data_IF_078087603542
#
_entry.id   IF_078087603542
#
_cell.length_a   1.000
_cell.length_b   1.000
_cell.length_c   1.000
_cell.angle_alpha   90.00
_cell.angle_beta   90.00
_cell.angle_gamma   90.00
#
_symmetry.space_group_name_H-M   'P 1'
#
loop_
_entity.id
_entity.type
_entity.pdbx_description
1 polymer ?
#
# COMPACT_ATOMS: atom_id res chain seq x y z
N UNK A 1 -7.28 8.35 -12.37
CA UNK A 1 -7.95 7.45 -11.58
C UNK A 1 -9.32 7.68 -10.99
N UNK A 2 -10.32 9.06 -11.03
CA UNK A 2 -11.55 9.30 -11.15
C UNK A 2 -12.48 8.20 -11.78
N UNK A 3 -12.10 8.67 -13.27
CA UNK A 3 -12.71 8.13 -14.45
C UNK A 3 -12.69 6.59 -14.37
N UNK A 4 -11.79 5.81 -13.47
CA UNK A 4 -12.27 4.57 -14.20
C UNK A 4 -13.17 3.53 -13.20
N UNK A 5 -13.18 4.58 -11.98
CA UNK A 5 -14.36 4.49 -11.28
C UNK A 5 -16.06 4.52 -11.57
N UNK A 6 -15.69 5.66 -12.16
CA UNK A 6 -17.37 5.56 -12.86
C UNK A 6 -17.54 5.12 -13.96
N UNK A 7 -19.10 5.35 -14.41
CA UNK A 7 -19.93 4.61 -15.38
C UNK A 7 -19.23 5.09 -16.25
N UNK A 8 -19.21 4.43 -17.66
CA UNK A 8 -18.72 4.89 -18.91
C UNK A 8 -19.92 6.30 -19.50
N UNK A 9 -18.88 6.91 -19.72
CA UNK A 9 -19.93 8.09 -20.26
C UNK A 9 -20.96 7.69 -21.83
N UNK A 10 -21.46 8.39 -22.02
CA UNK A 10 -22.90 7.63 -22.91
C UNK A 10 -23.74 6.12 -22.34
N UNK A 11 -22.90 5.86 -21.14
CA UNK A 11 -24.60 4.96 -20.96
C UNK A 11 -25.59 5.08 -20.37
N UNK A 12 -26.69 4.18 -20.05
CA UNK A 12 -27.85 5.12 -19.31
C UNK A 12 -27.67 5.28 -17.65
N UNK A 13 -28.00 6.90 -17.49
CA UNK A 13 -27.33 6.78 -16.02
C UNK A 13 -28.31 6.30 -14.99
N UNK A 14 -27.53 5.13 -13.88
CA UNK A 14 -28.05 4.43 -12.97
C UNK A 14 -27.58 5.05 -12.02
N UNK A 15 -28.66 5.62 -10.58
CA UNK A 15 -28.30 6.00 -9.71
C UNK A 15 -27.69 5.28 -8.82
N UNK A 16 -27.54 3.84 -8.82
CA UNK A 16 -27.52 3.06 -8.09
C UNK A 16 -25.87 2.48 -8.16
N UNK A 17 -25.76 2.65 -9.58
CA UNK A 17 -24.86 2.07 -9.99
C UNK A 17 -23.25 3.61 -9.72
N UNK A 18 -24.16 4.82 -9.81
CA UNK A 18 -23.61 5.89 -9.33
C UNK A 18 -22.90 5.75 -7.78
N UNK A 19 -23.82 5.45 -7.13
CA UNK A 19 -23.43 5.42 -5.56
C UNK A 19 -22.30 4.15 -5.41
N UNK A 20 -22.39 2.98 -6.16
CA UNK A 20 -21.67 2.13 -5.91
C UNK A 20 -20.10 2.59 -6.67
N UNK A 21 -20.06 3.49 -7.56
CA UNK A 21 -18.92 4.28 -7.96
C UNK A 21 -18.47 4.90 -6.90
N UNK A 22 -19.30 5.85 -6.55
CA UNK A 22 -18.88 7.06 -5.39
C UNK A 22 -17.97 6.34 -4.04
N UNK A 23 -18.59 5.46 -3.65
CA UNK A 23 -18.22 4.25 -2.91
C UNK A 23 -16.73 3.79 -2.87
N UNK A 24 -16.89 3.15 -3.89
CA UNK A 24 -15.55 2.48 -4.44
C UNK A 24 -14.49 3.70 -4.67
N UNK A 25 -14.67 4.93 -5.05
CA UNK A 25 -13.91 6.05 -4.98
C UNK A 25 -13.29 6.24 -3.91
N UNK A 26 -14.22 6.66 -2.79
CA UNK A 26 -14.04 6.83 -1.36
C UNK A 26 -13.12 6.01 -0.57
N UNK A 27 -13.56 4.44 -1.17
CA UNK A 27 -12.41 3.61 -0.26
C UNK A 27 -10.71 3.39 -1.31
N UNK A 28 -10.11 4.35 -1.98
CA UNK A 28 -9.30 4.49 -2.80
C UNK A 28 -8.23 5.39 -1.47
N UNK A 29 -9.11 6.35 -0.45
CA UNK A 29 -8.39 7.16 0.04
C UNK A 29 -8.08 8.93 -0.98
N UNK A 30 -8.02 9.05 -1.83
CA UNK A 30 -7.70 9.95 -2.20
C UNK A 30 -8.80 11.00 -2.23
N UNK A 31 -9.81 11.04 -1.56
CA UNK A 31 -10.94 12.10 -1.46
C UNK A 31 -10.94 12.28 0.05
N UNK A 32 -10.50 13.53 0.80
CA UNK A 32 -11.19 14.17 2.07
C UNK A 32 -12.61 13.70 2.34
N UNK A 33 -13.28 14.16 1.59
CA UNK A 33 -14.57 13.89 1.45
C UNK A 33 -15.50 13.55 0.41
N UNK A 34 -16.96 12.82 0.82
CA UNK A 34 -17.82 12.02 -0.08
C UNK A 34 -18.30 13.68 -1.58
N UNK A 35 -18.11 12.96 -2.74
CA UNK A 35 -18.19 14.21 -3.76
C UNK A 35 -19.01 14.41 -3.96
N UNK A 36 -19.64 15.99 -3.98
CA UNK A 36 -21.13 16.21 -4.48
C UNK A 36 -21.05 15.97 -5.76
N UNK A 37 -22.35 15.94 -6.04
CA UNK A 37 -22.89 15.59 -6.82
C UNK A 37 -24.39 16.40 -7.54
N UNK A 38 -24.00 16.90 -8.46
CA UNK A 38 -24.93 17.11 -9.51
C UNK A 38 -25.29 17.07 -11.08
N UNK A 39 -26.42 17.11 -11.13
CA UNK A 39 -26.86 16.83 -12.60
C UNK A 39 -27.01 18.43 -13.25
N UNK A 40 -26.54 18.58 -14.22
CA UNK A 40 -27.08 19.20 -15.62
C UNK A 40 -27.47 18.71 -16.94
N UNK A 41 -28.55 19.72 -17.38
CA UNK A 41 -28.42 19.42 -18.53
C UNK A 41 -27.53 19.05 -19.91
N UNK A 42 -27.42 18.08 -20.57
CA UNK A 42 -26.57 17.76 -21.26
C UNK A 42 -27.02 18.70 -22.88
N UNK A 43 -26.16 18.41 -24.03
CA UNK A 43 -26.41 18.87 -25.60
C UNK A 43 -27.94 18.27 -25.74
N UNK A 44 -28.30 17.36 -25.96
CA UNK A 44 -29.32 16.59 -26.08
C UNK A 44 -30.66 16.23 -24.97
N UNK A 45 -31.85 16.78 -25.22
CA UNK A 45 -32.99 16.43 -24.43
C UNK A 45 -32.88 15.37 -22.98
N UNK A 46 -32.25 14.21 -23.95
CA UNK A 46 -32.21 13.00 -23.15
C UNK A 46 -31.04 12.88 -22.35
N UNK A 47 -30.27 13.33 -22.41
CA UNK A 47 -28.67 14.03 -22.05
C UNK A 47 -28.78 14.46 -20.36
N UNK A 48 -27.80 14.07 -19.64
CA UNK A 48 -27.76 14.30 -18.60
C UNK A 48 -25.83 14.61 -18.32
N UNK A 49 -25.23 15.65 -17.91
CA UNK A 49 -23.90 15.96 -17.47
C UNK A 49 -24.19 15.44 -16.08
N UNK A 50 -23.01 14.77 -14.95
CA UNK A 50 -22.87 14.49 -13.94
C UNK A 50 -21.69 15.30 -13.89
N UNK A 51 -22.04 15.84 -13.22
CA UNK A 51 -20.76 17.07 -12.57
C UNK A 51 -20.66 16.52 -10.93
N UNK A 52 -19.21 16.31 -10.58
CA UNK A 52 -18.64 15.55 -9.58
C UNK A 52 -17.33 16.99 -8.96
N UNK A 53 -18.04 17.51 -7.64
CA UNK A 53 -17.32 18.33 -7.14
C UNK A 53 -16.47 17.53 -5.98
N UNK A 54 -14.87 17.61 -6.28
CA UNK A 54 -14.12 16.58 -5.22
C UNK A 54 -13.38 17.33 -4.97
N UNK A 55 -13.15 16.93 -3.96
CA UNK A 55 -11.78 17.25 -2.64
C UNK A 55 -10.96 16.19 -2.32
N UNK A 56 -9.28 16.87 -2.92
CA UNK A 56 -8.59 16.12 -2.81
C UNK A 56 -7.99 15.38 -1.20
N UNK A 57 -7.83 14.63 -0.80
CA UNK A 57 -7.37 14.42 0.76
C UNK A 57 -5.71 14.31 0.49
N UNK A 58 -5.25 14.64 1.97
CA UNK A 58 -3.59 14.67 2.17
C UNK A 58 -3.09 13.26 2.03
N UNK A 59 -2.29 13.02 0.87
CA UNK A 59 -1.82 11.99 0.67
C UNK A 59 -0.36 11.49 1.20
N UNK A 60 0.07 12.19 1.78
CA UNK A 60 1.54 12.49 2.33
C UNK A 60 1.59 12.02 3.87
N UNK A 61 2.43 11.44 4.48
CA UNK A 61 2.46 11.35 6.17
C UNK A 61 3.93 11.43 5.95
N UNK A 62 4.26 11.95 7.09
CA UNK A 62 5.97 11.81 7.64
C UNK A 62 5.40 11.50 8.99
N UNK A 63 6.37 10.53 9.87
CA UNK A 63 6.26 10.19 11.35
C UNK A 63 7.57 9.97 11.52
N UNK A 64 8.22 10.40 12.14
CA UNK A 64 9.89 10.36 13.24
C UNK A 64 9.12 10.19 14.90
N UNK A 65 9.64 9.38 15.33
CA UNK A 65 9.17 8.81 16.65
C UNK A 65 10.63 8.75 17.01
N UNK A 66 11.10 8.67 18.24
CA UNK A 66 11.97 8.54 19.11
C UNK A 66 11.52 8.10 20.66
N UNK A 67 12.16 7.27 21.26
CA UNK A 67 11.82 6.23 22.08
C UNK A 67 12.92 5.91 23.04
N UNK A 68 12.56 5.52 24.55
CA UNK A 68 13.81 5.05 25.12
C UNK A 68 12.96 3.74 26.08
N UNK A 69 13.89 2.95 26.21
CA UNK A 69 13.68 1.86 27.13
C UNK A 69 14.99 1.62 27.85
N UNK A 70 14.60 0.94 29.09
CA UNK A 70 15.63 0.35 29.86
C UNK A 70 16.44 -0.96 29.38
N UNK A 71 15.70 -1.47 28.60
CA UNK A 71 16.10 -2.84 28.16
C UNK A 71 17.24 -2.56 26.53
N UNK A 72 16.48 -1.73 25.73
CA UNK A 72 16.86 -1.81 24.51
C UNK A 72 17.67 -0.40 24.40
N UNK A 73 17.86 0.65 25.63
CA UNK A 73 18.47 2.00 25.30
C UNK A 73 17.32 2.96 24.67
N UNK A 74 18.17 3.68 23.86
CA UNK A 74 17.76 4.95 22.86
C UNK A 74 17.02 4.26 21.28
N UNK A 75 15.69 4.41 21.16
CA UNK A 75 15.49 4.20 20.02
C UNK A 75 14.87 5.29 18.70
N UNK A 76 14.84 5.60 17.27
CA UNK A 76 14.10 6.30 16.90
C UNK A 76 13.88 5.55 15.43
N UNK A 77 13.09 6.23 14.94
CA UNK A 77 12.10 5.56 13.86
C UNK A 77 11.74 6.79 12.82
N UNK A 78 11.92 6.61 11.28
CA UNK A 78 11.11 7.62 10.36
C UNK A 78 10.71 6.57 9.80
N UNK A 79 9.04 7.34 9.70
CA UNK A 79 8.36 6.91 8.60
C UNK A 79 7.73 7.67 7.21
N UNK A 80 7.79 7.32 6.45
CA UNK A 80 7.01 8.28 4.69
C UNK A 80 6.52 7.73 4.48
N UNK A 81 5.18 7.56 4.04
CA UNK A 81 4.19 7.20 3.25
C UNK A 81 3.77 8.10 2.24
N UNK A 82 3.73 7.69 0.83
CA UNK A 82 3.19 8.77 -0.35
C UNK A 82 1.63 7.71 -0.81
N UNK A 83 0.23 7.91 -0.44
CA UNK A 83 -0.47 6.94 -1.55
C UNK A 83 -1.07 7.97 -2.49
N UNK A 84 -0.58 9.10 -3.15
CA UNK A 84 -1.14 9.45 -4.65
C UNK A 84 0.09 9.83 -5.31
N UNK A 85 1.35 9.22 -5.24
CA UNK A 85 2.49 9.35 -6.22
C UNK A 85 2.06 9.97 -7.46
N UNK A 86 2.67 11.13 -7.68
CA UNK A 86 2.66 11.91 -8.85
C UNK A 86 0.91 11.83 -9.15
N UNK A 87 0.26 11.96 -8.59
CA UNK A 87 -1.11 12.20 -8.82
C UNK A 87 -2.01 10.88 -9.68
N UNK A 88 -1.33 9.59 -9.46
CA UNK A 88 -1.64 8.46 -10.14
C UNK A 88 -2.06 7.14 -9.18
N UNK A 89 -2.24 7.70 -7.90
CA UNK A 89 -2.69 6.88 -6.94
C UNK A 89 -2.16 5.47 -6.98
N UNK A 90 -0.38 5.49 -6.95
CA UNK A 90 0.44 4.77 -6.44
C UNK A 90 1.05 5.10 -5.21
N UNK A 91 1.71 4.12 -4.54
CA UNK A 91 1.93 4.18 -3.32
C UNK A 91 3.51 3.65 -2.68
N UNK A 92 3.76 4.65 -2.62
CA UNK A 92 5.25 4.88 -1.73
C UNK A 92 5.11 4.21 -0.53
N UNK A 93 6.20 3.47 0.44
CA UNK A 93 6.35 4.23 1.38
C UNK A 93 7.73 3.68 2.07
N UNK A 94 8.22 4.82 3.06
CA UNK A 94 10.09 4.08 3.57
C UNK A 94 9.99 4.54 5.19
N UNK A 95 10.31 3.12 5.75
CA UNK A 95 10.52 2.78 6.92
C UNK A 95 11.82 2.85 7.28
N UNK A 96 12.68 3.62 8.39
CA UNK A 96 13.74 3.25 8.89
C UNK A 96 13.57 3.46 10.33
N UNK A 97 14.46 2.42 11.12
CA UNK A 97 14.30 2.38 12.52
C UNK A 97 16.07 1.65 12.95
N UNK A 98 15.97 2.60 13.98
CA UNK A 98 17.39 2.18 14.71
C UNK A 98 16.91 1.84 16.52
N UNK A 99 17.67 1.20 16.66
CA UNK A 99 17.87 0.77 18.29
C UNK A 99 19.47 0.65 18.67
N UNK A 100 19.56 1.50 19.77
CA UNK A 100 20.60 1.71 20.83
C UNK A 100 21.33 0.77 21.07
N UNK A 101 21.45 -0.76 20.72
CA UNK A 101 21.97 -1.53 21.64
C UNK A 101 23.73 -2.13 21.61
N UNK A 102 23.94 -2.99 21.82
CA UNK A 102 25.41 -3.32 21.55
C UNK A 102 25.42 -4.38 20.41
N UNK A 103 24.84 -4.48 19.94
CA UNK A 103 24.46 -5.26 18.63
C UNK A 103 25.25 -4.75 17.48
N UNK A 104 26.43 -4.74 16.71
CA UNK A 104 26.66 -3.99 15.32
C UNK A 104 26.00 -3.49 14.59
N UNK A 105 24.93 -3.97 14.44
CA UNK A 105 23.88 -3.71 13.03
C UNK A 105 22.51 -3.48 13.61
N UNK A 106 22.11 -2.65 14.13
CA UNK A 106 20.97 -2.13 14.65
C UNK A 106 20.03 -1.49 14.05
N UNK A 107 20.35 -0.94 12.39
CA UNK A 107 19.82 -0.03 11.17
C UNK A 107 18.61 -0.96 10.85
N UNK A 108 17.50 -1.11 10.85
CA UNK A 108 16.56 -1.31 9.81
C UNK A 108 15.89 -0.48 8.66
N UNK A 109 15.58 -0.86 7.53
CA UNK A 109 14.89 -0.69 6.81
C UNK A 109 14.25 -1.25 5.88
N UNK A 110 13.29 -0.45 5.57
CA UNK A 110 12.06 -0.84 4.42
C UNK A 110 11.57 -0.11 3.23
N UNK A 111 11.43 -0.46 2.55
CA UNK A 111 10.95 0.15 1.47
C UNK A 111 9.75 -0.51 0.22
N UNK A 112 8.64 0.29 -0.28
CA UNK A 112 7.67 -0.83 -0.86
C UNK A 112 7.07 0.22 -1.39
N UNK A 113 7.17 -0.02 -3.04
CA UNK A 113 6.05 0.46 -4.07
C UNK A 113 5.21 -0.25 -4.53
N UNK A 114 3.96 0.47 -4.88
CA UNK A 114 2.32 -0.26 -4.64
C UNK A 114 1.67 0.63 -6.49
N UNK A 115 1.77 -0.11 -7.15
CA UNK A 115 0.37 0.10 -7.81
C UNK A 115 -0.68 -0.40 -7.75
N UNK A 116 -1.66 0.57 -7.17
CA UNK A 116 -3.19 0.01 -6.82
C UNK A 116 -3.54 -0.51 -7.73
N UNK A 117 -3.55 -0.46 -8.88
CA UNK A 117 -4.48 -0.56 -10.68
C UNK A 117 -3.79 -0.56 -11.54
N UNK A 118 -3.15 -1.51 -12.26
CA UNK A 118 -2.16 -1.83 -13.09
C UNK A 118 -3.60 -1.65 -14.63
N UNK A 119 -3.52 -0.41 -14.83
CA UNK A 119 -4.64 0.01 -16.13
C UNK A 119 -3.56 -0.31 -17.49
N UNK A 120 -4.18 -1.92 -17.42
CA UNK A 120 -3.16 -1.98 -19.26
C UNK A 120 -4.24 -2.49 -19.86
N UNK A 121 -3.92 -2.51 -21.31
CA UNK A 121 -4.90 -3.52 -22.59
C UNK A 121 -4.76 -5.15 -22.26
N UNK A 122 -4.57 -5.30 -21.53
CA UNK A 122 -3.82 -7.04 -21.42
C UNK A 122 -4.54 -7.45 -20.10
N UNK A 123 -5.11 -8.91 -20.36
CA UNK A 123 -5.93 -9.95 -19.55
C UNK A 123 -6.98 -9.03 -18.55
N UNK A 124 -7.96 -7.90 -18.95
CA UNK A 124 -8.51 -7.65 -18.52
C UNK A 124 -8.30 -6.53 -17.23
N UNK A 125 -7.20 -6.33 -16.98
CA UNK A 125 -6.55 -5.39 -16.34
C UNK A 125 -7.03 -4.24 -16.09
N UNK A 126 -7.83 -3.79 -17.45
CA UNK A 126 -8.80 -2.29 -17.20
C UNK A 126 -9.91 -2.02 -16.11
N UNK A 127 -10.67 -3.69 -16.69
CA UNK A 127 -11.85 -3.88 -16.12
C UNK A 127 -11.61 -4.36 -14.33
N UNK A 128 -10.76 -5.04 -14.10
CA UNK A 128 -10.70 -5.51 -12.46
C UNK A 128 -9.38 -5.26 -12.19
N UNK A 129 -9.68 -4.18 -10.93
CA UNK A 129 -8.35 -3.48 -10.39
C UNK A 129 -7.28 -4.53 -9.34
N UNK A 130 -6.45 -4.06 -10.42
CA UNK A 130 -5.37 -5.44 -10.04
C UNK A 130 -4.23 -4.65 -9.87
N UNK A 131 -3.56 -4.92 -8.44
CA UNK A 131 -2.87 -4.51 -7.58
C UNK A 131 -0.80 -4.88 -7.75
N UNK A 132 -0.11 -4.58 -8.34
CA UNK A 132 1.13 -4.94 -8.09
C UNK A 132 1.97 -4.03 -7.13
N UNK A 133 2.73 -4.73 -6.14
CA UNK A 133 3.62 -4.52 -4.93
C UNK A 133 4.89 -4.56 -5.50
N UNK A 134 5.61 -4.05 -4.82
CA UNK A 134 7.50 -4.30 -4.77
C UNK A 134 7.65 -3.46 -3.18
N UNK A 135 8.48 -4.99 -2.92
CA UNK A 135 8.99 -4.30 -1.48
C UNK A 135 10.63 -4.71 -1.37
N UNK A 136 11.76 -3.90 -0.64
CA UNK A 136 12.88 -3.99 -0.45
C UNK A 136 12.55 -4.28 1.22
N UNK A 137 13.57 -5.39 1.62
CA UNK A 137 13.54 -4.35 3.66
C UNK A 137 14.85 -5.32 3.56
N UNK A 138 15.61 -4.53 5.00
CA UNK A 138 16.66 -5.28 5.53
C UNK A 138 16.45 -4.98 7.11
N UNK A 139 16.70 -6.35 8.35
CA UNK A 139 16.44 -5.99 9.16
C UNK A 139 16.85 -6.67 10.12
N UNK A 140 17.78 -6.34 10.73
CA UNK A 140 17.97 -6.88 12.06
C UNK A 140 17.43 -7.64 12.82
N UNK A 141 18.08 -9.22 13.16
CA UNK A 141 16.96 -9.91 14.39
C UNK A 141 17.83 -10.34 15.43
N UNK A 142 17.49 -9.14 16.69
CA UNK A 142 18.43 -9.16 17.57
C UNK A 142 18.53 -10.78 18.14
N UNK A 143 19.62 -10.93 19.29
CA UNK A 143 20.30 -11.85 19.87
C UNK A 143 19.41 -13.16 20.06
N UNK A 144 19.84 -13.94 19.27
CA UNK A 144 19.11 -15.47 18.48
C UNK A 144 20.01 -16.64 19.59
N UNK A 145 19.33 -16.97 20.48
CA UNK A 145 20.89 -17.36 21.53
C UNK A 145 20.73 -19.31 20.61
N UNK A 146 21.93 -19.28 20.58
CA UNK A 146 22.17 -20.98 19.71
C UNK A 146 22.03 -21.84 20.91
N UNK A 147 21.21 -22.78 20.47
CA UNK A 147 20.70 -24.18 21.11
C UNK A 147 22.03 -25.50 20.91
N UNK A 148 22.08 -26.19 21.72
CA UNK A 148 22.44 -27.64 21.55
C UNK A 148 21.49 -28.60 22.06
N UNK A 149 20.54 -28.75 21.18
CA UNK A 149 19.29 -29.38 21.25
C UNK A 149 18.37 -28.21 22.43
N UNK A 150 18.37 -28.83 23.74
CA UNK A 150 17.12 -27.77 24.44
C UNK A 150 18.18 -27.16 25.21
N UNK A 151 19.60 -27.27 25.19
CA UNK A 151 20.46 -26.65 26.16
C UNK A 151 21.15 -24.87 25.65
N UNK A 152 20.81 -24.44 26.07
CA UNK A 152 21.40 -23.12 26.02
C UNK A 152 23.05 -22.99 25.79
N UNK A 153 23.73 -22.91 25.07
CA UNK A 153 25.12 -23.15 24.90
C UNK A 153 25.81 -21.38 25.54
N UNK A 154 25.27 -20.93 25.61
CA UNK A 154 25.80 -18.98 26.19
C UNK A 154 25.67 -18.59 24.94
N UNK A 155 26.00 -18.85 23.49
CA UNK A 155 26.37 -17.85 22.88
C UNK A 155 25.51 -17.44 22.08
N UNK A 156 25.56 -16.35 21.79
CA UNK A 156 23.95 -15.26 20.96
C UNK A 156 24.94 -15.07 19.46
N UNK A 157 24.12 -14.87 18.78
CA UNK A 157 24.34 -14.41 17.22
C UNK A 157 23.14 -13.60 16.70
N UNK A 158 23.73 -12.30 15.44
CA UNK A 158 23.04 -11.28 15.50
C UNK A 158 22.58 -12.02 13.72
N UNK A 159 21.18 -11.78 13.53
CA UNK A 159 20.44 -12.39 12.08
C UNK A 159 20.59 -11.09 11.78
N UNK A 160 20.94 -10.56 10.65
CA UNK A 160 20.81 -9.36 9.09
C UNK A 160 19.22 -9.72 8.34
N UNK A 161 18.30 -10.04 7.95
CA UNK A 161 17.01 -10.39 6.69
C UNK A 161 17.64 -8.90 5.94
N UNK A 162 17.98 -9.40 4.74
CA UNK A 162 17.83 -8.68 3.73
C UNK A 162 16.70 -9.37 2.83
N UNK A 163 16.09 -8.99 2.10
CA UNK A 163 14.95 -9.27 1.01
C UNK A 163 14.74 -8.31 0.10
N UNK A 164 13.91 -8.84 -1.05
CA UNK A 164 12.71 -8.15 -2.07
C UNK A 164 11.58 -9.16 -2.51
N UNK A 165 10.66 -8.57 -2.11
CA UNK A 165 9.42 -9.22 -2.73
C UNK A 165 8.98 -8.16 -3.87
N UNK A 166 7.95 -9.02 -4.79
CA UNK A 166 7.09 -8.66 -5.89
C UNK A 166 5.77 -9.52 -5.54
N UNK A 167 4.81 -8.56 -5.56
CA UNK A 167 3.39 -9.20 -5.38
C UNK A 167 2.28 -8.76 -6.73
N UNK A 168 1.67 -10.05 -7.30
CA UNK A 168 0.32 -9.71 -7.88
C UNK A 168 -1.05 -9.80 -7.05
N UNK A 169 -1.76 -8.80 -6.81
CA UNK A 169 -2.81 -9.22 -6.31
C UNK A 169 -4.08 -8.59 -7.25
N UNK A 170 -5.31 -9.56 -7.41
CA UNK A 170 -6.48 -9.39 -7.90
C UNK A 170 -7.46 -9.77 -7.31
N UNK A 171 -8.72 -9.08 -7.40
CA UNK A 171 -9.82 -9.67 -7.06
C UNK A 171 -10.74 -10.82 -8.26
N UNK A 172 -11.69 -11.94 -7.87
CA UNK A 172 -11.88 -12.65 -8.73
C UNK A 172 -13.24 -12.11 -10.01
N UNK A 173 -13.51 -11.10 -9.10
CA UNK A 173 -14.41 -10.21 -10.26
C UNK A 173 -14.83 -8.69 -9.71
N UNK A 174 -14.83 -7.92 -10.56
CA UNK A 174 -15.31 -6.69 -10.19
C UNK A 174 -16.13 -6.37 -8.81
N UNK A 175 -17.42 -7.57 -9.11
CA UNK A 175 -18.23 -7.52 -7.93
C UNK A 175 -17.69 -8.46 -6.36
N UNK A 176 -16.48 -9.36 -6.74
CA UNK A 176 -16.48 -9.63 -5.69
C UNK A 176 -14.90 -9.59 -5.27
N UNK A 177 -15.65 -8.11 -4.95
CA UNK A 177 -13.80 -7.45 -4.91
C UNK A 177 -13.27 -8.10 -3.23
N UNK A 178 -13.88 -8.60 -2.35
CA UNK A 178 -13.22 -9.53 -1.18
C UNK A 178 -13.26 -10.37 -1.58
N UNK A 179 -13.13 -11.37 -2.38
CA UNK A 179 -12.49 -12.50 -2.95
C UNK A 179 -11.04 -12.06 -3.68
N UNK A 180 -10.31 -12.01 -3.14
CA UNK A 180 -8.77 -12.02 -3.87
C UNK A 180 -8.07 -12.80 -4.09
N UNK A 181 -7.33 -13.02 -5.03
CA UNK A 181 -6.45 -14.21 -5.74
C UNK A 181 -4.48 -13.44 -5.37
N UNK A 182 -3.91 -13.99 -4.55
CA UNK A 182 -2.56 -13.19 -5.34
C UNK A 182 -1.69 -14.27 -5.49
N UNK A 183 -0.38 -13.81 -6.45
CA UNK A 183 0.66 -14.33 -6.56
C UNK A 183 2.12 -13.83 -6.27
N UNK A 184 2.83 -14.23 -5.28
CA UNK A 184 4.01 -13.53 -4.56
C UNK A 184 5.26 -14.20 -5.03
N UNK A 185 6.33 -13.62 -5.20
CA UNK A 185 7.71 -14.17 -5.52
C UNK A 185 8.39 -13.01 -4.44
N UNK A 186 9.16 -13.72 -3.49
CA UNK A 186 10.18 -13.09 -2.61
C UNK A 186 11.58 -13.76 -2.85
N UNK A 187 12.83 -12.84 -2.48
CA UNK A 187 14.13 -13.53 -2.22
C UNK A 187 14.79 -13.23 -0.86
N UNK A 188 14.98 -13.84 -0.23
CA UNK A 188 15.53 -13.70 1.21
C UNK A 188 16.85 -14.28 1.30
N UNK A 189 17.62 -13.16 2.07
CA UNK A 189 18.99 -13.51 2.87
C UNK A 189 19.22 -13.61 3.91
N UNK A 190 19.24 -14.56 4.69
CA UNK A 190 19.76 -14.66 6.21
C UNK A 190 21.46 -14.18 6.04
N UNK A 191 22.09 -13.18 6.73
CA UNK A 191 23.05 -13.48 7.35
C UNK A 191 23.62 -13.22 8.56
N UNK A 192 24.38 -13.76 9.31
CA UNK A 192 24.44 -14.20 10.68
C UNK A 192 26.16 -13.66 10.80
N UNK A 193 26.28 -12.52 12.47
CA UNK A 193 27.06 -11.71 12.65
C UNK A 193 27.61 -12.35 14.01
#
# INVERSE_FOLDING_TARGET
VVLRELPKPGSLLNVQELRKAIARLMATGLLAEPPRVSLAPGEKPDEAVVVLGLKEARTGLFQPAIGWSSLEGWSGSLAFKETNLFGLAHQVSLDLAFIQNDARDNLSFSAAYTVPWLYLDYLDLKEVRTSLAFSLYSTPIGNTKLLDGTTDTGWEYTERRTGASLSLSRPLSRDLSNLRTSLGLSLRRSTYL
#
